data_IF_064842791559
#
_entry.id   IF_064842791559
#
_cell.length_a   1.000
_cell.length_b   1.000
_cell.length_c   1.000
_cell.angle_alpha   90.00
_cell.angle_beta   90.00
_cell.angle_gamma   90.00
#
_symmetry.space_group_name_H-M   'P 1'
#
loop_
_entity.id
_entity.type
_entity.pdbx_description
1 polymer ?
#
# COMPACT_ATOMS: atom_id res chain seq x y z
N UNK A 1 -3.68 -3.11 12.85
CA UNK A 1 -3.80 -1.71 12.48
C UNK A 1 -4.92 -1.58 11.15
N UNK A 2 -5.17 -0.63 10.94
CA UNK A 2 -6.33 -0.53 10.10
C UNK A 2 -6.70 -0.03 8.53
N UNK A 3 -7.74 0.57 7.88
CA UNK A 3 -7.74 1.18 7.14
C UNK A 3 -7.94 2.75 7.70
N UNK A 4 -8.48 2.93 9.21
CA UNK A 4 -8.33 3.58 9.72
C UNK A 4 -7.20 4.66 10.17
N UNK A 5 -6.27 4.04 10.34
CA UNK A 5 -5.01 4.39 10.82
C UNK A 5 -4.11 4.31 9.85
N UNK A 6 -4.13 3.66 8.42
CA UNK A 6 -3.50 4.28 7.06
C UNK A 6 -4.06 5.86 6.73
N UNK A 7 -5.61 5.83 6.45
CA UNK A 7 -6.32 7.30 6.73
C UNK A 7 -5.33 8.47 7.49
N UNK A 8 -5.31 7.96 8.78
CA UNK A 8 -4.15 9.34 9.83
C UNK A 8 -3.18 9.55 9.26
N UNK A 9 -2.39 8.51 8.73
CA UNK A 9 -0.98 8.84 8.08
C UNK A 9 -1.40 9.49 6.74
N UNK A 10 -1.77 9.07 5.98
CA UNK A 10 -2.41 9.32 4.62
C UNK A 10 -2.43 10.88 4.44
N UNK A 11 -3.33 11.42 5.31
CA UNK A 11 -3.71 12.44 5.80
C UNK A 11 -2.60 13.48 6.09
N UNK A 12 -1.85 13.18 7.09
CA UNK A 12 -0.64 13.56 7.58
C UNK A 12 0.45 13.89 6.09
N UNK A 13 0.66 12.80 5.99
CA UNK A 13 1.54 12.85 4.10
C UNK A 13 1.36 13.85 3.30
N UNK A 14 -0.56 14.19 3.13
CA UNK A 14 -0.97 14.49 2.36
C UNK A 14 -1.17 16.31 2.37
N UNK A 15 -1.16 16.47 4.30
CA UNK A 15 -1.43 17.78 4.74
C UNK A 15 -2.77 18.00 4.37
N UNK A 16 -3.60 17.16 4.80
CA UNK A 16 -5.09 17.48 4.49
C UNK A 16 -5.68 17.54 6.44
N UNK A 17 -6.01 18.48 6.48
CA UNK A 17 -6.55 18.66 7.97
C UNK A 17 -8.30 18.57 8.23
N UNK A 18 -8.94 18.00 6.75
CA UNK A 18 -10.42 18.02 7.48
C UNK A 18 -11.32 16.73 6.86
N UNK A 19 -12.54 16.44 7.14
CA UNK A 19 -12.50 15.11 6.70
C UNK A 19 -13.63 14.88 5.49
N UNK A 20 -14.22 16.41 5.11
CA UNK A 20 -15.14 15.75 3.92
C UNK A 20 -14.82 14.51 3.00
N UNK A 21 -14.10 14.09 2.65
CA UNK A 21 -12.93 13.11 1.65
C UNK A 21 -12.89 11.84 2.73
N UNK A 22 -13.07 11.97 3.71
CA UNK A 22 -12.70 10.77 4.46
C UNK A 22 -13.06 9.08 3.85
N UNK A 23 -14.08 9.17 3.09
CA UNK A 23 -14.78 8.21 2.98
C UNK A 23 -13.88 7.82 1.35
N UNK A 24 -13.57 9.04 0.61
CA UNK A 24 -13.10 8.73 -0.70
C UNK A 24 -11.15 8.40 -0.42
N UNK A 25 -10.97 9.00 0.71
CA UNK A 25 -9.20 8.49 0.72
C UNK A 25 -9.77 6.93 1.78
N UNK A 26 -10.26 6.25 1.89
CA UNK A 26 -10.07 5.48 2.43
C UNK A 26 -10.74 4.32 1.53
N UNK A 27 -11.39 4.54 0.64
CA UNK A 27 -11.55 3.60 -0.70
C UNK A 27 -10.22 3.38 -1.44
N UNK A 28 -9.48 4.70 -1.67
CA UNK A 28 -8.39 4.69 -2.36
C UNK A 28 -7.29 3.92 -1.53
N UNK A 29 -7.00 4.04 -0.19
CA UNK A 29 -6.58 3.08 0.57
C UNK A 29 -6.79 2.03 0.21
N UNK A 30 -7.64 1.28 0.25
CA UNK A 30 -8.68 -0.34 0.28
C UNK A 30 -8.01 -0.56 -1.37
N UNK A 31 -8.45 0.15 -2.62
CA UNK A 31 -7.95 -0.25 -3.72
C UNK A 31 -6.56 -0.24 -3.74
N UNK A 32 -5.83 0.28 -3.37
CA UNK A 32 -4.18 -0.03 -2.95
C UNK A 32 -3.97 -1.12 -2.34
N UNK A 33 -4.32 -1.10 -1.35
CA UNK A 33 -3.82 -2.49 -0.63
C UNK A 33 -4.16 -3.42 -0.95
N UNK A 34 -5.49 -3.91 -1.78
CA UNK A 34 -5.73 -4.89 -2.62
C UNK A 34 -4.92 -5.40 -3.37
N UNK A 35 -4.40 -3.66 -4.49
CA UNK A 35 -3.75 -3.86 -5.80
C UNK A 35 -2.00 -4.47 -5.64
N UNK A 36 -1.74 -3.86 -4.17
CA UNK A 36 -0.50 -4.78 -3.89
C UNK A 36 -0.03 -6.05 -3.17
N UNK A 37 -1.42 -6.12 -2.76
CA UNK A 37 -1.44 -7.65 -2.00
C UNK A 37 -1.27 -8.53 -3.34
N UNK A 38 -2.10 -8.07 -4.23
CA UNK A 38 -2.18 -8.89 -5.85
C UNK A 38 -0.74 -8.97 -6.38
N UNK A 39 -0.33 -8.18 -5.87
CA UNK A 39 1.11 -8.06 -7.21
C UNK A 39 1.82 -8.67 -6.78
N UNK A 40 2.19 -8.56 -4.72
CA UNK A 40 3.08 -9.09 -4.30
C UNK A 40 3.30 -10.15 -3.36
N UNK A 41 2.02 -10.34 -3.01
CA UNK A 41 1.39 -11.47 -2.37
C UNK A 41 0.72 -11.11 -1.04
N UNK A 42 0.38 -12.04 -0.12
CA UNK A 42 -0.11 -11.70 1.05
C UNK A 42 0.33 -11.30 1.88
N UNK A 43 0.39 -10.18 2.75
CA UNK A 43 0.85 -9.46 3.75
C UNK A 43 0.50 -8.73 4.44
N UNK A 44 0.30 -8.60 5.91
CA UNK A 44 -0.48 -8.05 7.13
C UNK A 44 0.27 -6.13 6.88
N UNK A 45 -1.19 -5.18 7.27
CA UNK A 45 -1.10 -4.21 7.17
C UNK A 45 0.25 -3.27 7.99
N UNK A 46 0.71 -4.28 8.96
CA UNK A 46 1.60 -3.54 9.75
C UNK A 46 3.05 -3.77 8.91
N UNK A 47 3.04 -4.74 7.60
CA UNK A 47 3.68 -4.91 6.97
C UNK A 47 4.48 -2.95 6.56
N UNK A 48 6.18 -2.60 6.69
CA UNK A 48 5.97 -1.41 6.74
C UNK A 48 6.25 -0.83 5.36
N UNK A 49 6.96 -1.99 4.73
CA UNK A 49 7.57 -1.81 2.84
C UNK A 49 6.35 -2.04 2.53
N UNK A 50 5.13 -2.96 2.41
CA UNK A 50 3.82 -2.98 2.08
C UNK A 50 2.66 -2.05 2.14
N UNK A 51 2.94 -0.93 3.79
CA UNK A 51 1.74 0.09 4.10
C UNK A 51 2.98 1.36 3.10
N UNK A 52 4.13 1.11 3.18
CA UNK A 52 4.55 2.61 2.44
C UNK A 52 4.09 2.73 0.54
N UNK A 53 3.65 1.23 -0.33
CA UNK A 53 3.65 0.74 -1.37
C UNK A 53 1.92 1.58 -1.47
N UNK A 54 1.05 1.06 -0.46
CA UNK A 54 -0.05 1.72 -0.08
C UNK A 54 -0.32 3.35 -0.44
N UNK A 55 0.46 3.54 0.49
CA UNK A 55 -0.08 4.85 0.41
C UNK A 55 0.80 6.18 -0.39
N UNK A 56 1.70 4.97 -1.12
CA UNK A 56 2.45 6.55 -2.36
C UNK A 56 1.17 5.81 -3.60
N UNK A 57 0.55 4.26 -3.72
CA UNK A 57 -0.18 4.45 -4.59
C UNK A 57 -1.63 5.46 -4.55
N UNK A 58 -2.00 5.31 -3.29
CA UNK A 58 -3.28 5.76 -2.79
C UNK A 58 -3.20 7.43 -2.96
N UNK A 59 -1.60 7.64 -3.16
CA UNK A 59 -1.65 9.40 -3.52
C UNK A 59 -1.45 9.71 -4.82
N UNK A 60 -0.76 8.54 -5.56
CA UNK A 60 -1.05 9.38 -7.07
C UNK A 60 -2.07 8.81 -7.55
N UNK A 61 -3.16 8.11 -6.98
CA UNK A 61 -4.56 7.77 -7.43
C UNK A 61 -5.36 9.40 -6.78
N UNK A 62 -4.82 10.10 -5.87
CA UNK A 62 -5.53 10.79 -5.33
C UNK A 62 -5.48 12.17 -6.18
N UNK A 63 -3.83 12.16 -6.79
CA UNK A 63 -3.22 13.39 -7.64
C UNK A 63 -3.53 12.85 -9.46
N UNK A 64 -4.44 11.82 -9.20
CA UNK A 64 -4.50 11.59 -10.65
C UNK A 64 -3.47 11.25 -11.50
N UNK A 65 -2.54 10.58 -11.29
CA UNK A 65 -1.42 9.95 -11.41
C UNK A 65 -1.11 8.62 -11.26
N UNK A 66 -2.22 7.72 -11.19
CA UNK A 66 -2.33 6.38 -10.98
C UNK A 66 -1.60 5.46 -12.66
N UNK A 67 -1.61 5.95 -13.36
CA UNK A 67 -0.92 5.68 -14.42
C UNK A 67 0.52 4.95 -14.52
N UNK A 68 1.18 6.18 -14.01
CA UNK A 68 2.76 6.24 -13.58
C UNK A 68 3.01 5.20 -12.38
N UNK A 69 2.40 4.86 -11.33
CA UNK A 69 2.52 4.11 -10.34
C UNK A 69 3.38 2.94 -10.52
N UNK A 70 3.08 1.93 -11.35
CA UNK A 70 4.07 0.45 -11.57
C UNK A 70 4.94 0.81 -12.56
N UNK A 71 5.31 2.04 -13.03
CA UNK A 71 6.63 2.83 -13.83
C UNK A 71 7.92 3.24 -12.89
N UNK A 72 7.06 4.16 -11.77
CA UNK A 72 8.23 4.59 -10.76
C UNK A 72 7.90 3.86 -10.07
N UNK A 73 7.55 2.53 -9.67
CA UNK A 73 8.17 1.74 -8.62
C UNK A 73 8.20 0.64 -8.46
N UNK A 74 8.39 0.41 -9.59
CA UNK A 74 8.79 -1.37 -9.90
C UNK A 74 9.65 -1.60 -9.64
N UNK A 75 10.84 -1.29 -9.26
CA UNK A 75 11.87 -2.01 -8.13
C UNK A 75 11.47 -2.61 -7.02
N UNK A 76 10.28 -1.52 -6.30
CA UNK A 76 10.25 -1.90 -4.92
C UNK A 76 9.08 -3.00 -5.23
N UNK A 77 8.05 -2.37 -6.05
CA UNK A 77 7.40 -3.71 -6.19
C UNK A 77 7.51 -5.21 -6.24
N UNK A 78 8.88 -5.51 -7.21
CA UNK A 78 9.66 -6.37 -7.40
C UNK A 78 10.16 -6.97 -6.13
N UNK A 79 11.37 -6.04 -5.39
CA UNK A 79 11.84 -6.39 -4.06
C UNK A 79 10.65 -6.87 -2.81
N UNK A 80 9.95 -6.39 -3.37
CA UNK A 80 8.57 -6.58 -1.91
C UNK A 80 8.18 -7.99 -2.14
N UNK A 81 7.98 -8.29 -3.41
CA UNK A 81 7.28 -9.44 -3.99
C UNK A 81 8.41 -10.51 -3.62
N UNK A 82 9.65 -10.57 -3.89
CA UNK A 82 10.62 -11.84 -3.94
C UNK A 82 11.01 -11.76 -2.10
N UNK A 83 10.89 -10.72 -1.60
CA UNK A 83 11.07 -10.72 0.18
C UNK A 83 9.78 -11.80 0.80
N UNK A 84 8.29 -11.56 0.21
CA UNK A 84 7.50 -12.14 0.69
C UNK A 84 7.34 -13.86 -0.32
N UNK A 85 8.13 -13.97 -1.29
CA UNK A 85 8.44 -15.19 -1.24
C UNK A 85 9.62 -16.11 -0.47
N UNK A 86 10.68 -15.38 -0.47
CA UNK A 86 11.70 -15.87 0.65
C UNK A 86 10.99 -16.15 2.17
N UNK A 87 9.75 -15.60 3.00
CA UNK A 87 9.50 -16.00 3.85
C UNK A 87 8.28 -17.24 3.44
N UNK A 88 8.12 -17.72 2.85
CA UNK A 88 6.90 -18.92 2.27
C UNK A 88 8.30 -20.20 2.31
N UNK A 89 9.08 -20.20 2.16
CA UNK A 89 10.02 -21.73 2.17
C UNK A 89 10.29 -21.64 3.35
N UNK A 90 10.28 -20.78 4.46
CA UNK A 90 10.98 -21.61 5.88
C UNK A 90 9.19 -22.51 6.43
N UNK A 91 8.36 -21.94 6.13
CA UNK A 91 7.54 -22.70 7.16
C UNK A 91 7.06 -24.77 6.47
N UNK A 92 8.01 -24.91 5.95
CA UNK A 92 8.49 -26.67 5.64
C UNK A 92 9.27 -27.36 6.12
N UNK A 93 9.49 -27.15 7.19
CA UNK A 93 10.50 -27.51 8.17
C UNK A 93 9.74 -28.38 9.46
N UNK A 94 9.80 -29.09 9.93
CA UNK A 94 9.15 -30.20 10.71
C UNK A 94 8.14 -30.66 11.69
#
# INVERSE_FOLDING_TARGET
MTIDDLLVKFKSLEKIDHNSEDEYLKQLLKMSYERIKNQCGVFELENLIGQELILIRARYAYQDLLEHFNDNYRPEIIDFSLSLMEVSEDEESV
#
